data_IF_554391938034
#
_entry.id   IF_554391938034
#
_cell.length_a   1.000
_cell.length_b   1.000
_cell.length_c   1.000
_cell.angle_alpha   90.00
_cell.angle_beta   90.00
_cell.angle_gamma   90.00
#
_symmetry.space_group_name_H-M   'P 1'
#
loop_
_entity.id
_entity.type
_entity.pdbx_description
1 polymer ?
#
# COMPACT_ATOMS: atom_id res chain seq x y z
N UNK A 1 -4.51 -14.76 9.93
CA UNK A 1 -5.59 -13.28 9.21
C UNK A 1 -5.19 -13.43 7.95
N UNK A 2 -5.81 -13.00 6.92
CA UNK A 2 -5.52 -13.01 5.11
C UNK A 2 -4.35 -12.68 4.70
N UNK A 3 -4.02 -11.98 5.59
CA UNK A 3 -2.15 -11.28 4.85
C UNK A 3 -1.47 -12.41 5.00
N UNK A 4 -1.57 -13.57 6.27
CA UNK A 4 -0.51 -14.61 5.99
C UNK A 4 -0.80 -15.54 4.82
N UNK A 5 -1.93 -15.36 4.34
CA UNK A 5 -1.84 -15.82 3.00
C UNK A 5 -1.19 -15.16 1.95
N UNK A 6 -1.37 -14.22 1.60
CA UNK A 6 -0.64 -13.28 0.79
C UNK A 6 0.97 -13.77 0.09
N UNK A 7 0.65 -14.15 -0.80
CA UNK A 7 1.55 -14.51 -2.01
C UNK A 7 2.60 -13.50 -2.54
N UNK A 8 3.87 -13.89 -2.49
CA UNK A 8 4.81 -12.43 -3.18
C UNK A 8 4.55 -12.69 -4.54
N UNK A 9 4.76 -11.55 -5.38
CA UNK A 9 5.04 -10.10 -4.76
C UNK A 9 3.34 -9.76 -4.36
N UNK A 10 3.58 -9.24 -3.03
CA UNK A 10 2.31 -8.95 -2.68
C UNK A 10 2.02 -7.65 -3.21
N UNK A 11 2.44 -6.67 -3.55
CA UNK A 11 2.10 -5.66 -4.47
C UNK A 11 1.46 -6.01 -5.69
N UNK A 12 0.83 -7.43 -6.01
CA UNK A 12 -0.01 -7.87 -7.24
C UNK A 12 -1.48 -7.65 -6.62
N UNK A 13 -1.51 -7.15 -5.16
CA UNK A 13 -2.72 -7.49 -4.54
C UNK A 13 -3.49 -5.73 -4.60
N UNK A 14 -5.16 -6.25 -4.75
CA UNK A 14 -5.50 -4.23 -4.11
C UNK A 14 -6.17 -4.77 -3.41
N UNK A 15 -6.05 -3.98 -2.29
CA UNK A 15 -6.75 -3.75 -1.09
C UNK A 15 -8.44 -3.32 -1.16
N UNK A 16 -9.47 -3.18 -0.74
CA UNK A 16 -11.15 -2.69 -0.89
C UNK A 16 -10.87 -2.89 0.54
N UNK A 17 -11.44 -1.67 1.13
CA UNK A 17 -11.42 -1.20 2.11
C UNK A 17 -12.03 -0.23 2.65
N UNK A 18 -13.07 0.08 4.07
CA UNK A 18 -13.86 1.17 4.17
C UNK A 18 -12.74 2.36 5.27
N UNK A 19 -12.45 3.46 5.01
CA UNK A 19 -11.96 4.86 5.06
C UNK A 19 -12.60 5.24 6.32
N UNK A 20 -14.35 4.87 6.30
CA UNK A 20 -14.93 5.78 7.04
C UNK A 20 -16.11 5.09 7.28
N UNK A 21 -16.79 4.87 9.07
CA UNK A 21 -17.69 4.36 9.48
C UNK A 21 -19.00 5.05 9.19
N UNK A 22 -18.17 6.55 8.66
CA UNK A 22 -19.57 7.51 8.80
C UNK A 22 -20.13 7.67 7.21
N UNK A 23 -19.56 7.04 6.66
CA UNK A 23 -19.84 7.57 4.91
C UNK A 23 -19.68 6.46 4.18
N UNK A 24 -19.84 5.53 4.20
CA UNK A 24 -19.49 4.39 3.90
C UNK A 24 -18.59 4.43 2.66
N UNK A 25 -17.39 5.34 2.79
CA UNK A 25 -16.34 5.40 1.74
C UNK A 25 -15.40 4.13 1.05
N UNK A 26 -15.54 3.44 0.16
CA UNK A 26 -15.00 2.68 -0.06
C UNK A 26 -13.87 2.73 -0.93
N UNK A 27 -12.27 2.36 -0.41
CA UNK A 27 -11.15 2.73 -1.29
C UNK A 27 -10.62 1.72 -1.64
N UNK A 28 -10.30 1.57 -2.60
CA UNK A 28 -9.53 0.40 -3.18
C UNK A 28 -7.93 0.96 -3.59
N UNK A 29 -6.85 0.80 -2.77
CA UNK A 29 -5.52 0.73 -3.39
C UNK A 29 -5.20 -0.61 -3.61
N UNK A 30 -3.32 -0.40 -3.83
CA UNK A 30 -2.78 -1.27 -4.03
C UNK A 30 -1.80 -1.36 -2.61
N UNK A 31 -2.00 -2.97 -2.32
CA UNK A 31 -0.88 -3.23 -0.93
C UNK A 31 0.45 -3.25 -1.27
N UNK A 32 0.93 -2.25 -0.41
CA UNK A 32 2.53 -2.30 -0.88
C UNK A 32 3.30 -2.97 0.84
N UNK A 33 2.84 -2.88 1.45
CA UNK A 33 3.51 -3.19 2.81
C UNK A 33 2.89 -3.91 3.65
N UNK A 34 3.25 -4.64 4.20
CA UNK A 34 2.01 -5.10 5.57
C UNK A 34 3.40 -5.27 6.86
N UNK A 35 2.79 -5.52 8.13
CA UNK A 35 3.15 -5.75 9.27
C UNK A 35 4.39 -5.77 9.31
N UNK A 36 5.49 -5.36 10.02
CA UNK A 36 7.04 -5.74 10.17
C UNK A 36 7.48 -5.37 8.69
N UNK A 37 7.10 -4.69 7.73
CA UNK A 37 7.87 -3.92 6.52
C UNK A 37 8.37 -2.68 6.33
N UNK A 38 9.66 -2.53 6.29
CA UNK A 38 10.11 -1.16 6.10
C UNK A 38 10.07 -0.97 4.72
N UNK A 39 10.23 0.39 4.75
CA UNK A 39 9.15 0.90 3.60
C UNK A 39 10.84 2.28 3.26
N UNK A 40 10.77 2.54 1.96
CA UNK A 40 12.01 3.82 1.87
C UNK A 40 11.09 4.02 0.64
N UNK A 41 11.61 5.17 0.68
CA UNK A 41 10.75 6.34 -0.72
C UNK A 41 12.28 7.36 -1.40
N UNK A 42 12.77 7.17 -2.23
CA UNK A 42 13.46 7.35 -3.18
C UNK A 42 13.40 7.32 -4.27
N UNK A 43 13.75 8.62 -4.68
CA UNK A 43 14.02 8.77 -6.24
C UNK A 43 12.76 8.34 -7.09
N UNK A 44 11.82 8.47 -6.46
CA UNK A 44 10.02 8.61 -6.96
C UNK A 44 9.43 6.93 -6.70
N UNK A 45 10.30 6.04 -6.31
CA UNK A 45 10.32 5.03 -5.84
C UNK A 45 9.71 4.13 -4.81
N UNK A 46 9.34 3.34 -4.51
CA UNK A 46 9.42 2.54 -3.19
C UNK A 46 10.31 1.40 -3.34
N UNK A 47 10.94 1.62 -1.90
CA UNK A 47 11.89 0.13 -1.50
C UNK A 47 11.17 -1.00 0.05
N UNK A 48 11.03 -1.71 -0.09
CA UNK A 48 10.72 -2.39 0.15
C UNK A 48 11.61 -3.62 0.89
N UNK A 49 12.08 -3.24 2.75
CA UNK A 49 12.99 -4.12 2.86
C UNK A 49 14.28 -4.06 1.97
N UNK A 50 14.66 -2.79 1.93
CA UNK A 50 16.15 -2.17 0.80
C UNK A 50 15.81 -3.04 -0.34
N UNK A 51 14.82 -3.68 -1.15
CA UNK A 51 14.87 -3.96 -2.39
C UNK A 51 13.82 -2.96 -3.25
N UNK A 52 14.09 -2.13 -4.29
CA UNK A 52 13.14 -1.48 -4.86
C UNK A 52 12.02 -2.51 -5.92
N UNK A 53 11.14 -1.96 -5.39
CA UNK A 53 10.05 -2.84 -6.10
C UNK A 53 9.65 -2.38 -7.54
N UNK A 54 9.50 -3.09 -7.99
CA UNK A 54 9.48 -2.93 -9.54
C UNK A 54 7.70 -3.14 -9.97
N UNK A 55 7.31 -1.33 -10.42
CA UNK A 55 5.89 -1.03 -10.20
C UNK A 55 5.36 -0.68 -11.86
N UNK A 56 5.27 -2.10 -12.35
CA UNK A 56 4.78 -1.22 -14.05
C UNK A 56 3.41 -1.02 -14.28
N UNK A 57 2.47 -0.92 -12.90
CA UNK A 57 1.71 -0.02 -12.91
C UNK A 57 1.38 1.10 -12.63
N UNK A 58 2.61 1.76 -12.41
CA UNK A 58 2.46 3.30 -12.11
C UNK A 58 2.78 4.09 -13.66
N UNK A 59 2.30 5.42 -13.83
CA UNK A 59 2.77 6.23 -15.12
C UNK A 59 3.73 7.24 -15.08
N UNK A 60 4.58 7.24 -14.12
CA UNK A 60 5.29 8.16 -13.67
C UNK A 60 5.71 7.97 -12.06
N UNK A 61 7.34 8.58 -11.91
CA UNK A 61 7.79 8.24 -10.42
C UNK A 61 6.73 9.45 -9.58
N UNK A 62 6.94 9.26 -8.04
CA UNK A 62 6.02 10.06 -7.12
C UNK A 62 6.73 11.72 -7.25
N UNK A 63 6.44 12.21 -7.17
CA UNK A 63 6.67 13.59 -6.78
C UNK A 63 6.79 13.99 -5.47
N UNK A 64 5.77 13.53 -4.25
CA UNK A 64 6.10 13.40 -2.60
C UNK A 64 6.47 12.09 -2.86
N UNK A 65 6.89 11.94 -1.54
CA UNK A 65 6.94 10.96 -0.72
C UNK A 65 7.38 11.37 0.55
N UNK A 66 7.40 10.29 2.22
CA UNK A 66 7.74 10.60 2.89
C UNK A 66 9.15 10.42 2.67
N UNK A 67 9.53 11.20 3.88
CA UNK A 67 10.83 11.25 4.32
C UNK A 67 11.61 10.14 5.18
N UNK A 68 12.62 9.27 4.90
CA UNK A 68 13.56 8.31 5.29
C UNK A 68 13.05 6.98 5.13
N UNK A 69 12.96 6.26 6.29
CA UNK A 69 12.37 5.18 6.16
C UNK A 69 11.09 4.81 7.29
N UNK A 70 10.25 3.86 6.95
CA UNK A 70 8.94 3.80 7.80
C UNK A 70 8.48 2.42 7.80
N UNK A 71 8.28 2.04 8.94
CA UNK A 71 7.85 0.66 9.21
C UNK A 71 6.63 0.56 9.96
N UNK A 72 5.80 -0.43 8.43
CA UNK A 72 4.68 -0.80 9.01
C UNK A 72 4.00 -1.61 10.24
N UNK A 73 3.02 -1.07 11.57
CA UNK A 73 3.30 -1.67 12.41
C UNK A 73 2.41 -3.01 12.00
N UNK A 74 2.36 -3.80 13.12
CA UNK A 74 1.63 -5.13 13.24
C UNK A 74 0.30 -5.13 12.99
N UNK A 75 -0.22 -6.09 12.32
CA UNK A 75 -1.61 -5.72 12.13
C UNK A 75 -2.48 -5.15 11.08
N UNK A 76 -1.33 -4.07 10.61
CA UNK A 76 -1.76 -3.30 9.60
C UNK A 76 -0.63 -3.02 8.20
N UNK A 77 -1.35 -2.66 7.13
CA UNK A 77 -0.85 -2.79 5.71
C UNK A 77 -1.18 -1.15 5.52
N UNK A 78 0.25 -0.91 4.69
CA UNK A 78 0.64 0.17 3.51
C UNK A 78 0.14 -0.20 2.64
N UNK A 79 -1.02 1.18 1.60
CA UNK A 79 -1.72 0.95 0.43
C UNK A 79 -1.18 2.39 -0.14
N UNK A 80 -1.06 2.67 -1.26
CA UNK A 80 -0.83 3.37 -2.42
C UNK A 80 -1.62 3.09 -3.56
N UNK A 81 -2.33 4.30 -3.95
CA UNK A 81 -2.83 4.78 -5.32
C UNK A 81 -1.90 4.26 -6.59
N UNK A 82 -2.35 4.01 -7.64
CA UNK A 82 -1.20 3.55 -8.87
C UNK A 82 -1.14 4.84 -9.34
N UNK A 83 -1.97 5.96 -9.34
CA UNK A 83 -1.43 7.33 -9.91
C UNK A 83 -1.03 8.00 -8.49
N UNK A 84 0.32 7.71 -8.64
CA UNK A 84 1.15 8.59 -7.10
C UNK A 84 1.23 9.99 -6.76
N UNK A 85 1.16 10.37 -8.18
CA UNK A 85 0.86 11.95 -7.76
C UNK A 85 -0.51 12.34 -7.33
N UNK A 86 -1.82 11.63 -7.33
CA UNK A 86 -2.89 12.05 -7.51
C UNK A 86 -3.90 11.21 -6.75
N UNK A 87 -3.51 10.77 -5.58
CA UNK A 87 -3.45 9.76 -4.84
C UNK A 87 -3.96 9.88 -3.17
N UNK A 88 -4.89 10.06 -2.56
CA UNK A 88 -4.49 10.18 -1.19
C UNK A 88 -4.75 8.39 -0.46
N UNK A 89 -3.81 7.81 0.17
CA UNK A 89 -3.37 6.62 0.19
C UNK A 89 -2.77 6.47 1.88
N UNK A 90 -1.98 5.52 2.17
CA UNK A 90 -1.28 5.62 3.51
C UNK A 90 -0.37 6.71 3.42
N UNK A 91 0.22 7.04 2.46
CA UNK A 91 1.60 8.39 2.67
C UNK A 91 0.39 9.23 3.42
N UNK A 92 -0.85 9.63 3.31
CA UNK A 92 -1.21 10.48 4.27
C UNK A 92 -2.25 10.47 4.96
N UNK A 93 -3.05 9.14 4.90
CA UNK A 93 -3.60 8.72 6.23
C UNK A 93 -3.18 7.80 7.01
N UNK A 94 -1.45 7.21 7.02
CA UNK A 94 -1.28 6.37 7.44
C UNK A 94 -1.41 4.81 7.43
N UNK A 95 -0.93 4.19 7.99
CA UNK A 95 -1.34 2.30 7.37
C UNK A 95 -3.14 2.19 7.79
N UNK A 96 -3.32 1.36 7.00
CA UNK A 96 -5.31 0.30 7.54
C UNK A 96 -4.54 -0.80 8.13
N UNK A 97 -5.62 -0.62 9.34
CA UNK A 97 -5.92 -2.28 10.03
C UNK A 97 -6.19 -2.80 9.11
N UNK A 98 -5.64 -4.30 9.55
CA UNK A 98 -6.40 -5.29 8.78
C UNK A 98 -7.65 -5.47 8.59
N UNK A 99 -8.32 -5.44 10.17
CA UNK A 99 -9.57 -5.64 10.04
C UNK A 99 -10.83 -5.18 9.56
N UNK A 100 -10.01 -3.34 8.52
CA UNK A 100 -11.08 -2.62 8.19
C UNK A 100 -10.99 -2.86 6.23
N UNK A 101 -10.01 -4.12 6.06
CA UNK A 101 -10.16 -4.41 4.56
C UNK A 101 -11.23 -5.12 5.03
N UNK A 102 -11.68 -5.04 3.60
CA UNK A 102 -13.37 -5.63 3.36
C UNK A 102 -13.25 -7.02 2.32
N UNK A 103 -11.99 -6.48 1.67
CA UNK A 103 -11.78 -7.92 0.53
C UNK A 103 -10.14 -7.40 -0.16
N UNK A 104 -9.58 -8.14 -1.10
CA UNK A 104 -8.92 -8.27 -1.88
C UNK A 104 -9.04 -9.04 -3.28
N UNK A 105 -8.05 -8.19 -4.42
CA UNK A 105 -8.01 -8.59 -5.23
C UNK A 105 -6.86 -8.83 -6.00
N UNK A 106 -6.30 -10.11 -6.30
CA UNK A 106 -4.95 -10.59 -7.39
C UNK A 106 -5.16 -10.31 -8.46
N UNK A 107 -4.33 -9.51 -8.84
CA UNK A 107 -4.19 -8.85 -10.22
C UNK A 107 -2.57 -9.37 -10.85
N UNK A 108 -2.43 -10.17 -11.88
CA UNK A 108 -1.23 -10.28 -12.90
C UNK A 108 -1.49 -9.44 -13.99
N UNK A 109 0.32 -9.52 -14.13
CA UNK A 109 0.57 -8.84 -15.16
C UNK A 109 1.24 -9.29 -16.01
#
# INVERSE_FOLDING_TARGET
SWMDDLEEPMKNYIAIFDRSSREHNVWVKRVIGKGGDTLAFKEGHVWRNGEKLEEPYINEPMEFSMDGSYTVPEGMVFVMGDNRNHSSDSRFIGPVPVDHVLGKVAIQF
#
